data_IF_766862586811
#
_entry.id   IF_766862586811
#
_cell.length_a   1.000
_cell.length_b   1.000
_cell.length_c   1.000
_cell.angle_alpha   90.00
_cell.angle_beta   90.00
_cell.angle_gamma   90.00
#
_symmetry.space_group_name_H-M   'P 1'
#
loop_
_entity.id
_entity.type
_entity.pdbx_description
1 polymer ?
#
# COMPACT_ATOMS: atom_id res chain seq x y z
N UNK A 1 56.72 13.90 41.66
CA UNK A 1 56.98 15.21 41.01
C UNK A 1 56.08 15.40 39.83
N UNK A 2 56.04 17.15 40.10
CA UNK A 2 56.72 17.92 39.62
C UNK A 2 57.39 17.81 38.04
N UNK A 3 57.38 18.47 37.09
CA UNK A 3 56.76 19.90 36.64
C UNK A 3 56.51 20.23 35.02
N UNK A 4 54.88 20.49 35.13
CA UNK A 4 54.64 22.24 34.88
C UNK A 4 54.94 22.33 33.27
N UNK A 5 53.89 23.07 32.76
CA UNK A 5 53.71 24.02 31.14
C UNK A 5 54.58 24.78 31.24
N UNK A 6 54.94 26.25 30.40
CA UNK A 6 53.49 26.59 29.31
C UNK A 6 54.37 27.42 28.01
N UNK A 7 52.65 28.04 27.87
CA UNK A 7 52.80 28.67 26.13
C UNK A 7 52.31 28.61 25.40
N UNK A 8 52.02 28.90 23.70
CA UNK A 8 51.26 30.11 23.51
C UNK A 8 50.66 30.09 22.24
N UNK A 9 49.85 31.06 21.70
CA UNK A 9 49.26 32.52 21.69
C UNK A 9 48.14 32.50 20.30
N UNK A 10 47.13 33.31 21.07
CA UNK A 10 46.31 33.96 19.15
C UNK A 10 46.93 35.03 19.13
N UNK A 11 46.26 35.72 17.89
CA UNK A 11 45.30 36.80 18.02
C UNK A 11 44.06 36.75 16.93
N UNK A 12 43.49 37.70 17.08
CA UNK A 12 42.22 37.84 16.32
C UNK A 12 42.15 39.13 15.72
N UNK A 13 41.65 38.68 14.26
CA UNK A 13 41.64 40.70 13.43
C UNK A 13 40.29 40.27 13.20
N UNK A 14 39.39 41.67 13.36
CA UNK A 14 37.62 42.20 12.75
C UNK A 14 37.93 43.13 11.89
N UNK A 15 36.96 42.69 10.82
CA UNK A 15 36.51 43.72 10.09
C UNK A 15 35.07 44.04 9.54
N UNK A 16 34.29 44.58 9.74
CA UNK A 16 32.91 44.90 9.27
C UNK A 16 32.19 44.67 8.55
N UNK A 17 30.88 44.54 8.28
CA UNK A 17 29.71 44.75 7.51
C UNK A 17 29.92 45.26 6.13
N UNK A 18 28.85 44.87 5.26
CA UNK A 18 28.68 44.50 4.04
C UNK A 18 27.34 44.03 3.75
N UNK A 19 26.15 44.82 3.23
CA UNK A 19 25.38 44.67 3.09
C UNK A 19 24.55 44.63 1.67
N UNK A 20 23.58 43.10 1.06
CA UNK A 20 22.90 43.52 -0.28
C UNK A 20 21.67 42.43 -0.20
N UNK A 21 21.09 42.44 -0.54
CA UNK A 21 19.90 41.87 -1.01
C UNK A 21 19.55 41.17 -2.35
N UNK A 22 19.93 39.31 -2.34
CA UNK A 22 19.12 38.81 -3.67
C UNK A 22 18.43 37.64 -3.04
N UNK A 23 16.85 37.95 -3.23
CA UNK A 23 16.18 37.59 -4.11
C UNK A 23 15.76 35.89 -4.18
N UNK A 24 14.55 36.09 -4.14
CA UNK A 24 13.81 34.25 -3.85
C UNK A 24 14.08 34.15 -5.87
N UNK A 25 13.94 32.65 -6.38
CA UNK A 25 13.87 32.51 -7.72
C UNK A 25 12.84 31.39 -7.60
N UNK A 26 11.81 31.89 -8.14
CA UNK A 26 10.38 31.19 -7.87
C UNK A 26 10.59 30.42 -9.30
N UNK A 27 10.55 29.49 -9.43
CA UNK A 27 10.45 28.25 -10.94
C UNK A 27 8.85 28.50 -10.78
N UNK A 28 8.16 29.40 -11.40
CA UNK A 28 6.83 28.84 -11.92
C UNK A 28 7.06 27.80 -13.33
N UNK A 29 6.67 26.73 -13.26
CA UNK A 29 6.27 26.05 -14.19
C UNK A 29 4.95 25.86 -14.72
N UNK A 30 4.90 26.33 -15.91
CA UNK A 30 3.84 26.83 -16.76
C UNK A 30 2.75 25.66 -17.29
N UNK A 31 1.69 25.42 -17.12
CA UNK A 31 1.22 23.98 -17.44
C UNK A 31 1.48 24.46 -19.34
N UNK A 32 1.43 23.48 -19.91
CA UNK A 32 1.11 23.39 -21.61
C UNK A 32 -0.42 23.73 -21.42
N UNK A 33 -1.13 24.53 -22.03
CA UNK A 33 -2.43 24.91 -22.62
C UNK A 33 -2.79 24.31 -24.40
N UNK A 34 -3.96 23.65 -24.17
CA UNK A 34 -3.90 22.98 -25.54
C UNK A 34 -3.85 24.13 -26.73
N UNK A 35 -3.35 24.34 -28.05
CA UNK A 35 -3.56 24.77 -29.06
C UNK A 35 -4.61 24.15 -30.07
N UNK A 36 -5.74 24.77 -30.27
CA UNK A 36 -6.27 24.18 -31.21
C UNK A 36 -5.65 24.47 -32.66
N UNK A 37 -5.32 24.22 -33.58
CA UNK A 37 -4.48 24.77 -34.74
C UNK A 37 -5.63 24.23 -35.97
N UNK A 38 -6.85 25.23 -35.96
CA UNK A 38 -7.54 25.14 -37.56
C UNK A 38 -6.57 25.55 -39.12
N UNK A 39 -6.45 24.34 -39.47
CA UNK A 39 -5.83 24.50 -40.52
C UNK A 39 -6.75 24.39 -41.87
N UNK A 40 -7.18 24.72 -42.97
CA UNK A 40 -8.17 24.05 -44.33
C UNK A 40 -7.54 23.79 -45.37
N UNK A 41 -7.51 22.39 -45.75
CA UNK A 41 -7.89 21.97 -47.10
C UNK A 41 -6.61 22.63 -48.08
N UNK A 42 -5.75 21.41 -48.93
CA UNK A 42 -5.87 21.38 -50.07
C UNK A 42 -5.52 19.94 -50.36
N UNK A 43 -6.70 20.14 -51.39
CA UNK A 43 -7.12 18.64 -52.13
C UNK A 43 -6.51 18.77 -53.37
N UNK A 44 -5.44 17.70 -53.89
CA UNK A 44 -5.15 18.00 -55.05
C UNK A 44 -6.23 16.83 -56.28
N UNK A 45 -6.67 17.46 -57.01
CA UNK A 45 -7.62 17.21 -58.06
C UNK A 45 -6.59 16.37 -59.33
N UNK A 46 -7.08 15.18 -59.51
CA UNK A 46 -6.99 14.25 -60.82
C UNK A 46 -8.20 13.30 -61.31
N UNK A 47 -9.12 13.76 -62.62
CA UNK A 47 -10.43 13.16 -62.43
C UNK A 47 -10.16 11.74 -63.06
N UNK A 48 -11.43 10.67 -62.81
CA UNK A 48 -12.22 10.09 -63.11
C UNK A 48 -13.94 9.69 -63.07
N UNK A 49 -14.43 9.31 -64.50
CA UNK A 49 -15.55 8.61 -64.57
C UNK A 49 -15.37 7.39 -64.12
N UNK A 50 -17.00 7.18 -63.38
CA UNK A 50 -17.39 5.81 -63.50
C UNK A 50 -18.99 5.64 -62.74
N UNK A 51 -20.27 5.48 -62.95
CA UNK A 51 -21.41 5.36 -62.42
C UNK A 51 -21.87 3.96 -62.27
N UNK A 52 -22.53 3.65 -61.27
CA UNK A 52 -23.50 2.77 -60.84
C UNK A 52 -24.09 2.57 -59.56
N UNK A 53 -25.37 2.85 -59.27
CA UNK A 53 -26.44 2.37 -58.75
C UNK A 53 -26.67 2.21 -57.52
N UNK A 54 -27.06 3.02 -56.43
CA UNK A 54 -27.21 2.85 -55.37
C UNK A 54 -28.20 1.39 -55.19
N UNK A 55 -27.49 0.90 -53.72
CA UNK A 55 -28.94 -0.06 -53.26
C UNK A 55 -28.74 0.48 -51.93
N UNK A 56 -30.14 0.52 -51.43
CA UNK A 56 -30.33 1.24 -49.70
C UNK A 56 -30.48 -0.22 -49.21
N UNK A 57 -29.18 0.08 -48.09
CA UNK A 57 -29.23 -1.05 -47.16
C UNK A 57 -29.75 0.01 -45.26
N UNK A 58 -31.02 -0.51 -44.99
CA UNK A 58 -31.71 0.55 -43.99
C UNK A 58 -30.43 -0.11 -42.62
N UNK A 59 -29.58 0.61 -42.29
CA UNK A 59 -29.27 0.35 -41.37
C UNK A 59 -29.82 1.50 -40.32
N UNK A 60 -30.90 0.57 -39.35
CA UNK A 60 -31.14 1.14 -38.15
C UNK A 60 -30.71 1.49 -37.09
N UNK A 61 -30.21 2.66 -37.23
CA UNK A 61 -29.13 2.88 -36.10
C UNK A 61 -29.65 3.31 -34.78
N UNK A 62 -29.69 2.22 -33.77
CA UNK A 62 -30.01 2.91 -32.41
C UNK A 62 -28.98 3.94 -31.57
N UNK A 63 -29.43 4.50 -31.06
CA UNK A 63 -28.31 5.94 -30.75
C UNK A 63 -27.47 5.53 -29.63
N UNK A 64 -26.26 5.58 -29.94
CA UNK A 64 -25.09 5.27 -29.65
C UNK A 64 -25.42 6.46 -27.90
N UNK A 65 -25.31 5.97 -26.67
CA UNK A 65 -25.90 6.09 -25.25
C UNK A 65 -24.66 6.88 -24.95
N UNK A 66 -24.38 8.05 -24.89
CA UNK A 66 -22.91 8.85 -24.83
C UNK A 66 -22.67 8.61 -23.24
N UNK A 67 -22.15 7.43 -22.76
CA UNK A 67 -21.64 7.31 -21.31
C UNK A 67 -21.22 8.63 -20.63
N UNK A 68 -21.73 9.60 -20.24
CA UNK A 68 -21.00 10.62 -19.43
C UNK A 68 -19.66 10.06 -18.56
N UNK A 69 -17.95 10.07 -19.10
CA UNK A 69 -17.70 9.53 -18.18
C UNK A 69 -17.27 10.64 -17.27
N UNK A 70 -17.74 10.37 -16.32
CA UNK A 70 -18.16 10.94 -14.82
C UNK A 70 -16.56 11.48 -14.26
N UNK A 71 -15.90 12.03 -14.87
CA UNK A 71 -14.47 12.67 -14.56
C UNK A 71 -14.76 12.53 -12.73
N UNK A 72 -13.76 11.60 -11.61
CA UNK A 72 -13.88 11.50 -10.67
C UNK A 72 -13.18 12.64 -9.97
N UNK A 73 -13.68 14.01 -10.35
CA UNK A 73 -12.79 15.14 -9.19
C UNK A 73 -12.92 14.96 -7.81
N UNK A 74 -11.92 14.92 -7.24
CA UNK A 74 -11.87 14.92 -5.79
C UNK A 74 -12.16 16.53 -5.29
N UNK A 75 -13.34 16.43 -4.17
CA UNK A 75 -13.89 17.54 -4.10
C UNK A 75 -12.98 18.71 -3.32
N UNK A 76 -12.57 19.64 -3.96
CA UNK A 76 -11.45 20.54 -3.49
C UNK A 76 -11.77 21.07 -1.73
N UNK A 77 -12.82 20.81 -1.35
CA UNK A 77 -13.20 20.41 0.35
C UNK A 77 -12.10 19.26 0.87
N UNK A 78 -12.12 18.12 0.26
CA UNK A 78 -11.50 17.06 0.54
C UNK A 78 -9.96 17.44 0.82
N UNK A 79 -9.70 17.81 -0.56
CA UNK A 79 -8.05 18.20 -0.20
C UNK A 79 -7.48 18.75 0.15
N UNK A 80 -7.93 20.17 0.55
CA UNK A 80 -8.48 21.29 1.81
C UNK A 80 -7.98 20.42 2.97
N UNK A 81 -9.31 19.50 3.64
CA UNK A 81 -8.82 18.77 4.81
C UNK A 81 -7.86 18.43 4.64
N UNK A 82 -7.35 17.16 3.73
CA UNK A 82 -6.46 16.71 3.56
C UNK A 82 -4.98 17.34 3.65
N UNK A 83 -5.06 18.48 3.02
CA UNK A 83 -3.66 19.68 3.08
C UNK A 83 -3.12 19.75 5.21
N UNK A 84 -4.83 20.20 5.28
CA UNK A 84 -4.69 21.13 6.80
C UNK A 84 -4.57 19.49 8.03
N UNK A 85 -4.63 18.45 7.66
CA UNK A 85 -4.34 17.16 8.66
C UNK A 85 -2.58 16.87 8.67
N UNK A 86 -1.89 16.78 7.22
CA UNK A 86 -0.61 17.31 7.05
C UNK A 86 -0.21 18.54 7.68
N UNK A 87 -0.45 19.98 7.46
CA UNK A 87 -0.27 20.77 8.05
C UNK A 87 -0.06 20.78 9.71
N UNK A 88 -1.21 20.46 9.86
CA UNK A 88 -1.38 20.66 11.05
C UNK A 88 -1.21 19.82 12.60
N UNK A 89 -0.84 19.04 11.71
CA UNK A 89 -0.70 16.93 12.40
C UNK A 89 -2.08 17.07 13.57
N UNK A 90 -3.40 17.72 13.23
CA UNK A 90 -4.61 17.26 13.76
C UNK A 90 -5.22 17.09 12.21
N UNK A 91 -5.50 15.61 12.45
CA UNK A 91 -6.48 14.65 11.29
C UNK A 91 -7.96 15.31 11.20
N UNK A 92 -8.09 16.01 10.05
CA UNK A 92 -9.45 16.73 9.62
C UNK A 92 -9.87 16.00 8.17
N UNK A 93 -9.35 14.81 7.78
CA UNK A 93 -9.76 14.08 6.70
C UNK A 93 -8.74 12.61 6.98
N UNK A 94 -9.29 11.03 7.37
CA UNK A 94 -8.90 10.10 7.21
C UNK A 94 -9.57 9.33 6.02
N UNK A 95 -8.68 9.18 4.80
CA UNK A 95 -9.45 8.95 4.15
C UNK A 95 -8.86 7.50 3.77
N UNK A 96 -8.16 6.58 4.28
CA UNK A 96 -7.98 4.89 4.53
C UNK A 96 -8.25 4.89 5.89
N UNK A 97 -9.18 3.66 6.33
CA UNK A 97 -8.90 2.80 7.44
C UNK A 97 -8.62 1.74 7.22
N UNK A 98 -7.97 0.76 8.15
CA UNK A 98 -7.31 -0.33 8.20
C UNK A 98 -7.67 -0.91 9.28
N UNK A 99 -8.98 -1.91 8.86
CA UNK A 99 -9.28 -2.66 10.33
C UNK A 99 -9.21 -3.94 10.08
N UNK A 100 -8.84 -4.89 11.51
CA UNK A 100 -8.60 -6.53 11.66
C UNK A 100 -9.72 -7.02 12.19
N UNK A 101 -10.50 -7.34 11.49
CA UNK A 101 -12.14 -7.75 11.96
C UNK A 101 -11.82 -9.03 13.28
N UNK A 102 -10.33 -10.06 12.93
CA UNK A 102 -10.25 -11.05 13.49
C UNK A 102 -8.34 -11.03 13.76
N UNK A 103 -8.32 -11.13 15.24
CA UNK A 103 -6.51 -11.60 15.61
C UNK A 103 -6.20 -12.95 15.00
N UNK A 104 -6.70 -14.11 14.95
CA UNK A 104 -6.66 -15.07 14.37
C UNK A 104 -6.59 -15.49 12.94
N UNK A 105 -5.30 -16.64 12.67
CA UNK A 105 -4.91 -16.59 11.13
C UNK A 105 -4.99 -18.35 11.18
N UNK A 106 -5.64 -18.42 9.70
CA UNK A 106 -5.91 -19.62 9.20
C UNK A 106 -4.49 -20.30 8.79
N UNK A 107 -3.33 -19.57 8.63
CA UNK A 107 -1.68 -19.71 7.94
C UNK A 107 -0.98 -19.80 8.97
N UNK A 108 0.04 -20.06 9.02
CA UNK A 108 1.63 -20.49 10.08
C UNK A 108 3.08 -19.69 9.28
N UNK A 109 2.68 -18.80 8.84
CA UNK A 109 3.51 -18.07 7.41
C UNK A 109 5.12 -17.95 8.42
N UNK A 110 6.14 -18.46 7.58
CA UNK A 110 7.01 -18.48 8.09
C UNK A 110 8.30 -16.96 8.42
N UNK A 111 7.49 -15.79 7.77
CA UNK A 111 7.76 -14.73 7.74
C UNK A 111 6.65 -13.76 8.78
N UNK A 112 6.12 -14.71 9.86
CA UNK A 112 5.24 -14.17 10.15
C UNK A 112 4.49 -14.43 11.64
N UNK A 113 3.79 -13.58 12.66
CA UNK A 113 4.07 -14.09 14.27
C UNK A 113 2.75 -13.49 14.46
N UNK A 114 1.31 -13.06 13.55
CA UNK A 114 0.05 -12.47 13.95
C UNK A 114 -0.37 -13.71 14.39
N UNK A 115 -0.08 -14.82 13.76
CA UNK A 115 -0.99 -16.28 14.08
C UNK A 115 -0.38 -16.79 15.78
N UNK A 116 0.34 -16.59 15.91
CA UNK A 116 1.02 -16.76 17.79
C UNK A 116 0.11 -15.99 19.11
N UNK A 117 0.07 -14.86 19.10
CA UNK A 117 -0.80 -13.86 19.94
C UNK A 117 -2.49 -14.19 19.58
N UNK A 118 -2.96 -15.66 19.24
CA UNK A 118 -4.01 -15.95 18.96
C UNK A 118 -5.14 -16.28 20.16
N UNK A 119 -4.50 -16.20 21.02
CA UNK A 119 -5.15 -16.97 22.37
C UNK A 119 -6.48 -16.57 23.23
N UNK A 120 -6.74 -15.36 22.90
CA UNK A 120 -7.69 -14.68 23.23
C UNK A 120 -9.06 -14.44 22.45
N UNK A 121 -8.56 -15.02 21.30
CA UNK A 121 -9.53 -14.50 19.80
C UNK A 121 -10.25 -13.71 19.42
N UNK A 122 -9.69 -12.46 20.21
CA UNK A 122 -9.88 -11.31 19.78
C UNK A 122 -10.53 -10.93 18.34
N UNK A 123 -11.72 -10.15 18.37
CA UNK A 123 -12.66 -10.16 17.09
C UNK A 123 -13.42 -8.22 17.26
N UNK A 124 -13.45 -8.01 16.44
CA UNK A 124 -14.31 -6.75 16.40
C UNK A 124 -15.69 -7.53 16.28
N UNK A 125 -16.83 -6.76 17.26
CA UNK A 125 -18.49 -7.12 17.08
C UNK A 125 -19.05 -5.99 15.75
N UNK A 126 -20.31 -6.00 15.45
CA UNK A 126 -20.82 -5.37 14.94
C UNK A 126 -21.55 -4.18 15.40
N UNK A 127 -21.29 -3.89 16.89
CA UNK A 127 -21.40 -2.29 17.14
C UNK A 127 -19.98 -1.67 16.96
N UNK A 128 -18.93 -1.98 17.11
CA UNK A 128 -17.84 -1.66 16.92
C UNK A 128 -17.25 -0.71 15.86
N UNK A 129 -17.95 -1.68 14.56
CA UNK A 129 -18.05 -0.93 12.97
C UNK A 129 -19.07 -0.09 12.92
N UNK A 130 -20.36 0.30 13.91
CA UNK A 130 -20.97 0.69 13.51
C UNK A 130 -21.27 2.06 14.58
N UNK A 131 -20.30 2.13 15.87
CA UNK A 131 -19.94 3.12 16.14
C UNK A 131 -18.51 4.12 15.55
N UNK A 132 -17.93 3.52 14.66
CA UNK A 132 -17.04 4.21 14.07
C UNK A 132 -17.59 4.23 13.07
N UNK A 133 -18.70 4.63 12.31
CA UNK A 133 -19.29 5.14 10.91
C UNK A 133 -19.06 6.57 11.28
N UNK A 134 -19.81 6.86 12.34
CA UNK A 134 -19.62 8.24 12.45
C UNK A 134 -18.72 9.01 12.31
N UNK A 135 -17.26 8.70 12.54
CA UNK A 135 -16.27 9.17 12.59
C UNK A 135 -15.74 9.04 11.36
N UNK A 136 -16.18 7.82 10.25
CA UNK A 136 -15.71 7.69 9.29
C UNK A 136 -16.31 8.28 8.08
N UNK A 137 -17.31 8.43 8.02
CA UNK A 137 -17.98 9.94 7.17
C UNK A 137 -17.75 11.01 7.76
N UNK A 138 -17.61 11.54 8.91
CA UNK A 138 -17.07 12.83 9.19
C UNK A 138 -15.72 13.20 8.70
N UNK A 139 -15.29 12.25 8.89
CA UNK A 139 -13.42 12.50 8.01
C UNK A 139 -13.31 11.94 7.01
N UNK A 140 -14.05 11.78 6.00
CA UNK A 140 -14.50 11.37 4.90
C UNK A 140 -13.66 10.41 4.26
N UNK A 141 -13.66 9.01 4.91
CA UNK A 141 -13.28 8.36 4.72
C UNK A 141 -13.73 7.34 3.15
N UNK A 142 -12.73 7.06 2.48
CA UNK A 142 -13.29 6.53 1.13
C UNK A 142 -12.97 5.13 0.86
N UNK A 143 -11.75 4.49 1.59
CA UNK A 143 -11.50 2.94 1.93
C UNK A 143 -11.22 2.34 3.19
N UNK A 144 -11.78 1.22 3.29
CA UNK A 144 -11.60 -0.03 4.04
C UNK A 144 -10.52 -0.81 3.71
N UNK A 145 -9.42 -1.00 4.20
CA UNK A 145 -8.83 -2.22 4.28
C UNK A 145 -8.57 -3.38 5.28
N UNK A 146 -9.39 -4.26 5.05
CA UNK A 146 -9.96 -5.36 6.05
C UNK A 146 -8.97 -6.05 5.91
N UNK A 147 -8.07 -6.53 6.70
CA UNK A 147 -7.01 -6.98 7.20
C UNK A 147 -6.61 -8.02 8.79
N UNK A 148 -5.63 -8.12 9.33
CA UNK A 148 -5.51 -9.24 10.46
C UNK A 148 -4.91 -10.31 10.17
N UNK A 149 -5.14 -11.53 10.94
CA UNK A 149 -4.55 -12.55 10.50
C UNK A 149 -5.20 -13.40 9.22
N UNK A 150 -6.42 -13.51 9.52
CA UNK A 150 -7.64 -13.59 8.15
C UNK A 150 -9.21 -13.04 8.61
N UNK A 151 -9.39 -11.79 7.92
CA UNK A 151 -10.78 -11.53 8.18
C UNK A 151 -11.87 -12.21 7.60
N UNK A 152 -11.73 -13.20 6.62
CA UNK A 152 -12.72 -14.01 6.42
C UNK A 152 -12.95 -15.20 7.86
N UNK A 153 -12.42 -15.01 8.72
CA UNK A 153 -12.37 -15.94 10.19
C UNK A 153 -13.71 -14.71 11.16
N UNK A 154 -13.63 -13.96 10.86
CA UNK A 154 -14.94 -13.29 12.18
C UNK A 154 -16.28 -13.41 11.40
N UNK A 155 -16.91 -13.87 12.25
CA UNK A 155 -18.42 -14.94 11.51
C UNK A 155 -19.09 -13.31 10.80
N UNK A 156 -19.09 -11.82 11.52
CA UNK A 156 -20.00 -10.96 10.92
C UNK A 156 -19.10 -9.94 10.06
N UNK A 157 -18.12 -10.23 9.09
CA UNK A 157 -17.41 -9.63 8.06
C UNK A 157 -18.02 -9.66 6.67
N UNK A 158 -19.38 -10.04 6.67
CA UNK A 158 -19.66 -9.58 5.80
C UNK A 158 -20.90 -8.16 6.14
N UNK A 159 -21.30 -8.74 7.40
CA UNK A 159 -22.24 -7.46 8.01
C UNK A 159 -21.51 -6.13 7.99
N UNK A 160 -20.23 -6.57 8.39
CA UNK A 160 -19.35 -5.29 8.57
C UNK A 160 -19.43 -4.47 7.35
N UNK A 161 -19.38 -5.28 5.66
CA UNK A 161 -18.94 -5.17 4.56
C UNK A 161 -20.48 -4.44 4.45
N UNK A 162 -21.82 -4.84 4.54
CA UNK A 162 -22.73 -4.27 4.57
C UNK A 162 -23.08 -2.66 5.52
N UNK A 163 -22.75 -2.86 6.72
CA UNK A 163 -22.60 -1.47 7.46
C UNK A 163 -21.84 -0.34 6.78
N UNK A 164 -20.60 -0.66 6.18
CA UNK A 164 -19.42 -0.10 5.65
C UNK A 164 -19.80 0.41 4.06
N UNK A 165 -21.08 0.28 3.23
CA UNK A 165 -21.99 0.31 1.90
C UNK A 165 -22.81 1.01 2.00
N UNK A 166 -23.39 1.27 3.59
CA UNK A 166 -24.58 2.72 3.27
C UNK A 166 -23.38 3.59 3.51
N UNK A 167 -22.46 3.94 4.02
CA UNK A 167 -21.64 5.21 3.34
C UNK A 167 -21.11 5.69 2.33
N UNK A 168 -20.92 4.58 1.41
CA UNK A 168 -20.50 4.18 0.37
C UNK A 168 -18.80 4.05 0.42
N UNK A 169 -18.63 3.18 0.78
CA UNK A 169 -17.34 3.55 1.43
C UNK A 169 -16.89 2.18 0.69
N UNK A 170 -15.52 2.25 0.43
CA UNK A 170 -15.02 0.86 -0.74
C UNK A 170 -13.98 -0.37 -0.07
N UNK A 171 -14.27 -0.91 -0.13
CA UNK A 171 -13.89 -2.21 0.76
C UNK A 171 -12.75 -3.41 -0.45
N UNK A 172 -11.77 -2.84 0.37
CA UNK A 172 -10.47 -4.19 0.17
C UNK A 172 -10.30 -5.04 0.89
N UNK A 173 -10.04 -6.18 0.41
CA UNK A 173 -9.70 -7.36 1.87
C UNK A 173 -8.00 -7.69 1.22
N UNK A 174 -7.53 -8.01 2.34
CA UNK A 174 -6.47 -8.62 2.57
C UNK A 174 -6.43 -10.17 2.77
N UNK A 175 -5.88 -11.33 1.97
CA UNK A 175 -6.54 -12.20 2.34
C UNK A 175 -5.07 -13.72 2.40
N UNK A 176 -5.44 -14.63 3.18
CA UNK A 176 -4.35 -16.10 2.90
C UNK A 176 -4.97 -16.35 1.65
N UNK A 177 -6.05 -16.16 1.09
CA UNK A 177 -6.94 -17.01 -0.22
C UNK A 177 -7.74 -18.15 0.11
N UNK A 178 -7.14 -19.24 1.20
CA UNK A 178 -7.92 -20.23 1.47
C UNK A 178 -8.90 -20.12 1.70
N UNK A 179 -10.16 -19.44 1.99
CA UNK A 179 -11.48 -19.64 2.18
C UNK A 179 -12.07 -18.40 1.33
N UNK A 180 -11.81 -18.07 0.01
CA UNK A 180 -12.33 -17.38 -0.93
C UNK A 180 -13.42 -18.20 -1.91
N UNK A 181 -12.90 -19.29 -2.35
CA UNK A 181 -14.08 -20.21 -2.90
C UNK A 181 -15.31 -20.76 -1.73
N UNK A 182 -15.40 -20.56 -0.75
CA UNK A 182 -16.92 -21.04 -0.22
C UNK A 182 -17.53 -19.53 -0.16
N UNK A 183 -16.65 -18.81 -0.01
CA UNK A 183 -17.29 -17.17 -0.19
C UNK A 183 -17.41 -16.43 -1.43
N UNK A 184 -17.17 -16.57 -1.92
CA UNK A 184 -17.46 -15.82 -3.87
C UNK A 184 -18.17 -14.99 -4.21
N UNK A 185 -19.65 -15.86 -3.45
CA UNK A 185 -20.53 -14.67 -3.93
C UNK A 185 -20.45 -13.26 -2.95
N UNK A 186 -20.87 -14.01 -1.97
CA UNK A 186 -20.43 -12.48 -0.52
C UNK A 186 -19.32 -11.69 -0.90
N UNK A 187 -18.12 -12.02 -1.40
CA UNK A 187 -17.02 -11.12 -2.10
C UNK A 187 -17.35 -10.53 -3.18
N UNK A 188 -18.33 -10.94 -4.26
CA UNK A 188 -18.29 -10.30 -5.28
C UNK A 188 -19.43 -9.37 -5.41
N UNK A 189 -20.14 -9.64 -3.92
CA UNK A 189 -21.46 -8.86 -3.52
C UNK A 189 -20.98 -7.35 -2.90
N UNK A 190 -20.05 -7.85 -1.89
CA UNK A 190 -19.89 -7.07 -0.95
C UNK A 190 -18.76 -6.21 -0.97
N UNK A 191 -17.35 -7.09 -1.64
CA UNK A 191 -16.54 -6.42 -1.67
C UNK A 191 -15.88 -5.39 -2.83
N UNK A 192 -15.29 -4.78 -3.23
CA UNK A 192 -14.71 -4.08 -4.39
C UNK A 192 -13.74 -4.62 -5.18
N UNK A 193 -12.09 -5.35 -4.70
CA UNK A 193 -11.11 -5.78 -4.60
C UNK A 193 -10.77 -6.93 -3.33
N UNK A 194 -9.64 -7.75 -4.03
CA UNK A 194 -8.90 -8.16 -2.71
C UNK A 194 -7.72 -9.16 -3.52
N UNK A 195 -6.58 -8.46 -1.92
CA UNK A 195 -5.38 -8.68 -2.29
C UNK A 195 -5.13 -9.95 -1.98
N UNK A 196 -4.62 -10.74 -2.36
CA UNK A 196 -4.41 -12.19 -2.32
C UNK A 196 -2.83 -12.44 -1.74
N UNK A 197 -2.30 -13.34 -0.91
CA UNK A 197 -1.22 -13.58 -0.19
C UNK A 197 -0.66 -14.36 -1.48
N UNK A 198 0.58 -14.37 -1.79
CA UNK A 198 1.24 -15.33 -3.13
C UNK A 198 2.57 -14.87 -2.81
N UNK A 199 3.50 -16.11 -2.43
CA UNK A 199 5.23 -15.91 -2.14
C UNK A 199 5.73 -16.91 -2.69
N UNK A 200 5.15 -17.43 -3.99
CA UNK A 200 5.90 -18.62 -4.66
C UNK A 200 5.07 -19.28 -5.66
N UNK A 201 5.77 -20.65 -6.43
CA UNK A 201 4.93 -21.60 -7.07
C UNK A 201 3.90 -22.35 -6.04
N UNK A 202 3.56 -23.28 -6.44
CA UNK A 202 2.54 -24.66 -5.94
C UNK A 202 3.51 -24.97 -4.39
N UNK A 203 4.25 -25.28 -4.66
CA UNK A 203 5.40 -26.11 -3.43
C UNK A 203 5.94 -24.77 -2.72
N UNK A 204 6.36 -24.03 -3.32
CA UNK A 204 6.85 -22.22 -2.52
C UNK A 204 6.12 -21.82 -1.41
N UNK A 205 4.82 -21.31 -2.32
CA UNK A 205 3.92 -20.88 -1.34
C UNK A 205 3.60 -21.61 -0.07
N UNK A 206 3.07 -23.25 -0.61
CA UNK A 206 2.42 -23.88 0.83
C UNK A 206 3.63 -23.73 1.28
N UNK A 207 4.79 -24.04 1.48
CA UNK A 207 6.16 -24.42 2.27
C UNK A 207 6.03 -22.67 3.12
N UNK A 208 6.20 -21.75 2.71
CA UNK A 208 6.17 -20.42 3.03
C UNK A 208 5.42 -19.94 4.15
N UNK A 209 3.51 -20.37 3.63
CA UNK A 209 2.15 -20.26 4.13
C UNK A 209 2.14 -21.44 5.17
N UNK A 210 3.41 -22.01 5.33
CA UNK A 210 3.11 -23.98 6.31
C UNK A 210 1.38 -24.36 6.35
N UNK A 211 1.08 -24.74 5.35
CA UNK A 211 -0.30 -24.71 5.05
C UNK A 211 0.09 -25.96 3.57
N UNK A 212 -0.69 -27.34 3.69
CA UNK A 212 -0.49 -27.79 2.16
C UNK A 212 -1.62 -27.70 1.45
N UNK A 213 -1.49 -27.47 0.29
CA UNK A 213 -2.47 -27.50 -0.77
C UNK A 213 -3.15 -25.65 -0.68
N UNK A 214 -2.01 -24.37 0.02
CA UNK A 214 -2.70 -23.63 0.22
C UNK A 214 -2.78 -22.78 -1.20
N UNK A 215 -2.39 -22.45 -2.18
CA UNK A 215 -1.86 -22.40 -3.73
C UNK A 215 -3.23 -22.84 -4.01
N UNK A 216 -3.40 -24.12 -3.88
CA UNK A 216 -4.61 -24.58 -4.98
C UNK A 216 -5.87 -24.17 -4.11
N UNK A 217 -6.17 -24.01 -2.53
CA UNK A 217 -7.08 -23.61 -2.31
C UNK A 217 -7.32 -21.92 -2.83
N UNK A 218 -6.65 -21.26 -2.72
CA UNK A 218 -6.31 -19.74 -3.15
C UNK A 218 -7.00 -19.58 -5.24
N UNK A 219 -6.27 -20.61 -5.81
CA UNK A 219 -6.65 -20.70 -7.19
C UNK A 219 -7.61 -21.23 -7.53
N UNK A 220 -8.38 -22.19 -6.70
CA UNK A 220 -9.53 -22.33 -6.79
C UNK A 220 -10.71 -21.61 -6.50
N UNK A 221 -10.39 -21.03 -5.80
CA UNK A 221 -11.23 -19.06 -5.11
C UNK A 221 -10.86 -17.81 -6.07
N UNK A 222 -9.83 -17.78 -6.60
CA UNK A 222 -9.74 -17.04 -7.43
C UNK A 222 -10.99 -17.21 -8.95
N UNK A 223 -10.41 -18.34 -8.99
CA UNK A 223 -11.59 -19.14 -10.52
C UNK A 223 -12.99 -19.20 -10.19
N UNK A 224 -13.52 -19.02 -8.84
CA UNK A 224 -14.64 -19.28 -8.43
C UNK A 224 -14.86 -17.85 -8.68
N UNK A 225 -14.35 -16.40 -7.78
CA UNK A 225 -14.65 -15.29 -8.12
C UNK A 225 -14.98 -14.82 -9.85
N UNK A 226 -13.81 -14.94 -10.73
CA UNK A 226 -14.14 -14.99 -11.87
C UNK A 226 -14.70 -15.51 -12.67
N UNK A 227 -15.50 -16.86 -12.47
CA UNK A 227 -16.59 -16.79 -13.01
C UNK A 227 -18.15 -15.89 -12.22
N UNK A 228 -17.77 -15.94 -11.39
CA UNK A 228 -19.11 -14.88 -11.15
C UNK A 228 -18.93 -13.35 -11.62
N UNK A 229 -17.66 -13.12 -11.60
CA UNK A 229 -17.54 -11.97 -11.95
C UNK A 229 -16.18 -11.35 -13.07
N UNK A 230 -16.22 -11.68 -14.19
CA UNK A 230 -14.84 -11.61 -14.91
C UNK A 230 -13.81 -10.99 -14.47
N UNK A 231 -14.60 -9.76 -14.47
CA UNK A 231 -13.28 -8.28 -14.28
C UNK A 231 -13.65 -7.71 -12.86
N UNK A 232 -13.80 -8.63 -11.59
CA UNK A 232 -13.63 -8.42 -10.22
C UNK A 232 -11.87 -8.11 -9.90
N UNK A 233 -11.72 -7.26 -9.15
CA UNK A 233 -10.26 -6.96 -8.99
C UNK A 233 -9.56 -7.83 -8.26
N UNK A 234 -8.75 -8.61 -8.59
CA UNK A 234 -7.23 -9.27 -7.93
C UNK A 234 -6.27 -8.93 -7.99
N UNK A 235 -5.95 -8.59 -7.22
CA UNK A 235 -3.94 -8.09 -6.86
C UNK A 235 -3.16 -8.94 -6.16
N UNK A 236 -2.16 -9.95 -6.30
CA UNK A 236 -1.39 -10.36 -5.46
C UNK A 236 -0.42 -9.64 -4.64
N UNK A 237 0.12 -10.06 -3.60
CA UNK A 237 1.21 -9.35 -2.93
C UNK A 237 2.17 -10.34 -2.24
N UNK A 238 3.47 -10.35 -2.14
CA UNK A 238 4.35 -10.97 -1.79
C UNK A 238 5.26 -10.17 -0.86
N UNK A 239 5.76 -10.67 0.22
CA UNK A 239 6.65 -10.72 1.11
C UNK A 239 8.14 -11.06 0.34
N UNK A 240 8.79 -10.67 -0.12
CA UNK A 240 9.99 -11.29 -0.51
C UNK A 240 11.23 -11.28 0.62
N UNK A 241 11.74 -12.58 0.74
CA UNK A 241 12.66 -13.10 1.60
C UNK A 241 13.77 -14.05 0.98
N UNK A 242 14.21 -14.46 2.08
CA UNK A 242 15.40 -15.47 2.28
C UNK A 242 14.77 -16.94 1.08
N UNK A 243 13.30 -17.37 1.46
CA UNK A 243 12.96 -18.83 0.47
C UNK A 243 11.91 -18.35 -0.59
N UNK A 244 12.02 -17.15 -1.10
CA UNK A 244 11.30 -16.87 -2.41
C UNK A 244 12.08 -16.19 -3.41
N UNK A 245 13.41 -15.12 -2.70
CA UNK A 245 14.14 -13.99 -4.02
C UNK A 245 14.72 -14.69 -4.41
N UNK A 246 15.16 -15.88 -4.87
CA UNK A 246 15.83 -16.23 -6.33
C UNK A 246 14.45 -16.79 -6.36
N UNK A 247 13.58 -17.21 -6.39
CA UNK A 247 11.72 -17.51 -7.35
C UNK A 247 11.37 -16.52 -7.47
N UNK A 248 12.12 -15.19 -7.44
CA UNK A 248 10.60 -13.97 -8.05
C UNK A 248 10.26 -13.89 -9.08
N UNK A 249 10.71 -14.12 -10.38
CA UNK A 249 10.53 -14.89 -11.65
C UNK A 249 9.51 -15.67 -11.76
N UNK A 250 9.26 -16.84 -10.86
CA UNK A 250 8.20 -17.90 -10.88
C UNK A 250 7.25 -17.64 -10.24
N UNK A 251 7.36 -16.29 -9.04
CA UNK A 251 5.94 -15.54 -8.35
C UNK A 251 5.31 -14.66 -9.27
N UNK A 252 6.10 -14.25 -10.12
CA UNK A 252 5.26 -13.14 -11.01
C UNK A 252 4.74 -14.22 -12.62
N UNK A 253 5.53 -14.94 -12.94
CA UNK A 253 4.68 -16.08 -13.89
C UNK A 253 3.07 -16.76 -13.24
N UNK A 254 3.66 -17.35 -11.80
CA UNK A 254 2.55 -18.05 -11.04
C UNK A 254 1.36 -16.95 -10.71
N UNK A 255 1.53 -15.54 -10.47
CA UNK A 255 0.20 -14.46 -10.36
C UNK A 255 -0.18 -14.49 -11.76
N UNK A 256 0.12 -14.47 -13.17
CA UNK A 256 -0.41 -14.72 -14.62
C UNK A 256 -1.00 -15.38 -14.54
N UNK A 257 -0.38 -16.84 -14.34
CA UNK A 257 -0.47 -18.07 -14.78
C UNK A 257 -2.68 -18.03 -14.23
N UNK A 258 -2.40 -17.64 -12.47
CA UNK A 258 -3.74 -17.81 -11.68
C UNK A 258 -4.84 -17.06 -12.27
N UNK A 259 -4.59 -16.00 -12.81
CA UNK A 259 -5.14 -14.77 -13.35
C UNK A 259 -4.96 -13.46 -12.39
N UNK A 260 -4.03 -13.11 -11.74
CA UNK A 260 -4.33 -11.76 -10.90
C UNK A 260 -4.50 -10.36 -12.01
N UNK A 261 -5.18 -9.43 -11.87
CA UNK A 261 -4.72 -8.15 -12.35
C UNK A 261 -3.61 -6.99 -12.43
N UNK A 262 -2.81 -7.60 -11.22
CA UNK A 262 -1.44 -7.38 -10.71
C UNK A 262 -1.11 -8.11 -9.47
N UNK A 263 0.46 -7.58 -9.19
CA UNK A 263 1.25 -8.17 -8.32
C UNK A 263 2.21 -6.83 -7.32
N UNK A 264 2.20 -7.03 -6.45
CA UNK A 264 2.77 -6.07 -5.38
C UNK A 264 4.01 -6.48 -4.16
N UNK A 265 4.99 -6.16 -4.37
CA UNK A 265 6.42 -6.37 -3.65
C UNK A 265 6.78 -5.95 -2.63
N UNK A 266 7.16 -5.94 -1.03
CA UNK A 266 7.06 -5.60 0.07
C UNK A 266 8.47 -6.29 0.48
N UNK A 267 9.96 -6.10 1.04
CA UNK A 267 10.75 -6.90 2.10
C UNK A 267 10.19 -7.74 3.39
N UNK A 268 10.26 -8.13 4.18
CA UNK A 268 9.99 -8.84 5.00
C UNK A 268 10.71 -7.44 6.12
N UNK A 269 9.86 -7.51 7.40
CA UNK A 269 10.31 -7.15 8.08
C UNK A 269 10.54 -7.74 9.37
N UNK A 270 11.49 -7.89 10.07
CA UNK A 270 12.35 -8.72 10.82
C UNK A 270 12.59 -8.13 11.84
N UNK A 271 12.12 -6.51 11.71
CA UNK A 271 13.11 -6.19 13.60
C UNK A 271 12.23 -4.59 14.02
N UNK A 272 10.82 -4.85 14.41
CA UNK A 272 10.04 -4.18 14.73
C UNK A 272 8.44 -5.22 15.33
N UNK A 273 8.00 -4.45 16.35
CA UNK A 273 6.90 -4.95 17.03
C UNK A 273 5.31 -5.06 16.16
N UNK A 274 5.64 -4.84 15.01
CA UNK A 274 4.54 -5.28 14.23
C UNK A 274 4.29 -6.07 13.64
N UNK A 275 3.02 -7.24 13.47
CA UNK A 275 2.36 -8.19 13.07
C UNK A 275 2.53 -9.25 14.54
N UNK A 276 2.06 -8.94 15.50
CA UNK A 276 1.89 -9.34 17.14
C UNK A 276 3.34 -10.01 18.04
N UNK A 277 4.53 -9.21 17.29
CA UNK A 277 6.23 -9.28 17.87
C UNK A 277 5.81 -8.53 19.45
N UNK A 278 5.72 -9.07 20.20
CA UNK A 278 5.53 -8.25 21.61
C UNK A 278 6.90 -8.55 21.98
N UNK A 279 7.75 -9.37 21.95
CA UNK A 279 8.87 -9.29 21.95
C UNK A 279 9.86 -9.26 20.71
N UNK A 280 10.79 -9.01 20.06
CA UNK A 280 11.58 -8.46 19.00
C UNK A 280 12.16 -9.75 18.84
N UNK A 281 11.99 -10.58 17.67
CA UNK A 281 13.14 -11.29 17.07
C UNK A 281 14.77 -11.30 17.50
N UNK A 282 15.04 -12.64 17.94
CA UNK A 282 16.83 -12.66 18.29
C UNK A 282 17.16 -12.63 16.83
N UNK A 283 18.18 -11.91 16.51
CA UNK A 283 19.50 -11.96 15.49
C UNK A 283 19.33 -13.65 14.96
N UNK A 284 19.27 -14.26 15.22
CA UNK A 284 19.31 -15.53 14.75
C UNK A 284 17.82 -15.98 14.02
N UNK A 285 16.67 -15.51 14.48
CA UNK A 285 15.53 -15.56 13.87
C UNK A 285 15.18 -14.31 13.02
N UNK A 286 16.17 -13.19 12.93
CA UNK A 286 15.89 -12.64 11.94
C UNK A 286 16.64 -13.11 10.69
N UNK A 287 17.65 -13.77 10.93
CA UNK A 287 18.48 -14.68 9.63
C UNK A 287 17.95 -16.24 9.19
N UNK A 288 16.81 -16.14 9.73
CA UNK A 288 15.78 -17.43 9.12
C UNK A 288 14.77 -16.91 8.16
N UNK A 289 15.02 -15.63 8.09
CA UNK A 289 13.77 -14.91 6.99
C UNK A 289 14.47 -13.83 6.14
N UNK A 290 15.62 -13.06 6.73
CA UNK A 290 17.12 -12.29 5.44
C UNK A 290 17.40 -12.95 5.09
N UNK A 291 17.48 -13.16 3.74
CA UNK A 291 19.16 -13.01 2.78
C UNK A 291 19.98 -12.99 3.25
N UNK A 292 20.71 -13.99 3.65
CA UNK A 292 22.50 -14.10 3.97
C UNK A 292 23.35 -13.14 3.27
N UNK A 293 24.44 -12.40 3.81
CA UNK A 293 24.79 -11.55 3.01
C UNK A 293 25.74 -12.12 1.74
N UNK A 294 26.12 -13.27 1.46
CA UNK A 294 26.73 -14.04 0.34
C UNK A 294 25.15 -14.03 -0.64
N UNK A 295 24.23 -13.77 -0.20
CA UNK A 295 23.01 -14.14 -1.15
C UNK A 295 22.22 -13.00 -1.68
N UNK A 296 23.08 -11.44 -1.35
CA UNK A 296 22.87 -10.31 -2.07
C UNK A 296 23.53 -10.40 -3.15
N UNK A 297 24.01 -10.96 -3.50
CA UNK A 297 24.44 -10.63 -4.94
C UNK A 297 23.93 -11.63 -6.21
N UNK A 298 23.38 -12.78 -5.48
CA UNK A 298 22.10 -13.01 -6.45
C UNK A 298 20.69 -12.49 -6.20
N UNK A 299 20.45 -11.99 -5.05
CA UNK A 299 19.04 -11.37 -5.23
C UNK A 299 19.60 -10.05 -5.95
N UNK A 300 20.94 -9.34 -6.51
CA UNK A 300 20.92 -8.34 -7.14
C UNK A 300 20.48 -8.90 -8.95
N UNK A 301 21.54 -9.99 -9.31
CA UNK A 301 21.43 -10.92 -10.74
C UNK A 301 19.75 -11.43 -11.03
N UNK A 302 18.59 -11.53 -9.92
CA UNK A 302 17.36 -11.71 -9.73
C UNK A 302 16.98 -10.48 -10.41
N UNK A 303 16.71 -8.81 -9.71
CA UNK A 303 16.24 -7.34 -9.57
C UNK A 303 17.00 -7.15 -11.37
N UNK A 304 18.50 -7.44 -11.89
CA UNK A 304 18.81 -7.37 -12.90
C UNK A 304 17.75 -8.18 -13.77
N UNK A 305 17.86 -9.38 -13.47
CA UNK A 305 17.14 -10.58 -14.52
C UNK A 305 14.91 -9.87 -14.73
N UNK A 306 14.82 -9.22 -13.82
CA UNK A 306 13.09 -8.45 -13.55
C UNK A 306 13.37 -7.20 -14.15
N UNK A 307 13.98 -6.62 -14.20
CA UNK A 307 14.35 -5.21 -14.83
C UNK A 307 14.15 -5.32 -16.52
N UNK A 308 15.25 -6.32 -17.06
CA UNK A 308 15.33 -6.88 -18.51
C UNK A 308 14.31 -7.56 -18.79
N UNK A 309 13.88 -8.67 -18.35
CA UNK A 309 12.60 -9.73 -18.66
C UNK A 309 10.92 -8.99 -18.90
N UNK A 310 11.29 -8.52 -17.53
CA UNK A 310 9.93 -8.30 -17.63
C UNK A 310 9.02 -6.43 -17.52
N UNK A 311 9.91 -6.18 -18.59
CA UNK A 311 9.34 -5.02 -19.20
C UNK A 311 7.99 -4.15 -19.35
N UNK A 312 7.34 -4.92 -20.10
CA UNK A 312 5.85 -5.26 -20.32
C UNK A 312 4.77 -4.83 -19.37
N UNK A 313 5.59 -6.07 -17.59
CA UNK A 313 4.85 -6.03 -16.77
C UNK A 313 5.00 -4.71 -15.71
N UNK A 314 6.03 -4.06 -15.88
CA UNK A 314 6.43 -2.64 -15.21
C UNK A 314 5.46 -1.50 -16.34
N UNK A 315 5.23 -1.32 -17.33
CA UNK A 315 5.19 -0.28 -18.18
C UNK A 315 3.54 -0.73 -17.83
N UNK A 316 2.79 -2.18 -18.28
CA UNK A 316 1.69 -2.29 -17.85
C UNK A 316 1.18 -1.91 -16.50
N UNK A 317 1.82 -1.86 -15.93
CA UNK A 317 1.84 -2.03 -13.99
C UNK A 317 0.92 -3.08 -13.52
N UNK A 318 1.21 -4.44 -14.24
CA UNK A 318 0.93 -5.62 -13.53
C UNK A 318 1.85 -5.74 -12.18
N UNK A 319 3.48 -5.33 -12.42
CA UNK A 319 3.98 -4.87 -11.32
C UNK A 319 3.71 -3.62 -10.49
N UNK A 320 2.79 -3.73 -9.34
CA UNK A 320 2.96 -2.74 -8.67
C UNK A 320 4.09 -1.19 -8.11
N UNK A 321 4.93 -1.72 -7.96
CA UNK A 321 6.58 -0.81 -8.06
C UNK A 321 6.90 -0.46 -8.97
N UNK A 322 7.94 0.78 -8.92
CA UNK A 322 8.39 1.55 -10.16
C UNK A 322 10.03 0.46 -9.40
N UNK A 323 10.97 -0.03 -10.98
CA UNK A 323 12.27 0.02 -10.94
C UNK A 323 12.93 0.39 -9.58
N UNK A 324 12.85 1.66 -9.11
CA UNK A 324 13.55 2.03 -8.11
C UNK A 324 12.64 1.36 -6.80
N UNK A 325 11.55 1.41 -6.44
CA UNK A 325 11.11 0.33 -5.71
C UNK A 325 11.48 -1.22 -4.95
N UNK A 326 11.95 -1.39 -6.52
CA UNK A 326 12.06 -2.66 -6.62
C UNK A 326 13.35 -2.90 -5.88
N UNK A 327 14.68 -1.93 -6.68
CA UNK A 327 15.85 -1.99 -6.09
C UNK A 327 15.69 -1.69 -4.59
N UNK A 328 15.00 -0.90 -4.04
CA UNK A 328 15.40 -0.83 -2.66
C UNK A 328 15.35 -2.20 -1.97
N UNK A 329 14.65 -2.91 -2.33
CA UNK A 329 14.58 -4.08 -1.52
C UNK A 329 15.86 -4.87 -1.59
N UNK A 330 16.77 -4.49 -2.27
CA UNK A 330 17.64 -5.06 -2.35
C UNK A 330 18.92 -4.03 -1.68
N UNK A 331 18.67 -3.02 -1.61
CA UNK A 331 18.91 -1.57 -0.62
C UNK A 331 18.51 -1.96 0.81
N UNK A 332 17.57 -2.67 0.85
CA UNK A 332 16.72 -2.87 2.58
C UNK A 332 18.01 -3.89 3.30
N UNK A 333 17.97 -4.87 2.48
CA UNK A 333 18.76 -6.05 3.23
C UNK A 333 20.15 -5.60 2.46
N UNK A 334 21.10 -5.32 2.01
CA UNK A 334 22.58 -4.76 2.18
C UNK A 334 22.71 -3.91 3.02
N UNK A 335 21.66 -3.32 3.58
CA UNK A 335 21.51 -2.14 4.56
C UNK A 335 21.31 -2.96 6.91
N UNK A 336 21.02 -3.96 6.42
CA UNK A 336 21.61 -4.93 7.54
C UNK A 336 22.66 -5.36 7.61
N UNK A 337 23.67 -5.36 6.12
CA UNK A 337 25.17 -6.00 6.64
C UNK A 337 25.91 -4.69 6.55
N UNK A 338 25.42 -3.47 6.23
CA UNK A 338 26.32 -2.50 6.18
C UNK A 338 26.87 -2.20 4.75
N UNK A 339 26.46 -2.43 4.21
CA UNK A 339 26.47 -1.60 2.57
C UNK A 339 26.03 -0.47 2.11
N UNK A 340 24.89 -0.31 2.86
CA UNK A 340 24.19 1.22 2.46
C UNK A 340 23.44 1.75 3.92
N UNK A 341 23.33 2.97 4.00
CA UNK A 341 22.15 3.23 4.72
C UNK A 341 20.36 2.39 4.24
N UNK A 342 19.89 2.33 5.22
CA UNK A 342 18.38 2.06 4.84
C UNK A 342 18.19 2.75 3.66
N UNK A 343 17.32 2.53 2.16
CA UNK A 343 16.82 3.45 1.75
C UNK A 343 15.97 4.48 2.21
N UNK A 344 15.27 5.73 1.99
CA UNK A 344 14.57 6.96 2.25
C UNK A 344 13.04 6.35 2.11
N UNK A 345 11.99 6.49 3.30
CA UNK A 345 10.64 6.27 2.91
C UNK A 345 10.02 7.43 3.12
N UNK A 346 9.72 8.06 2.31
CA UNK A 346 8.43 9.06 1.73
C UNK A 346 7.21 8.57 2.42
N UNK A 347 6.92 9.26 3.65
CA UNK A 347 5.46 8.34 4.32
C UNK A 347 4.88 9.66 5.12
N UNK A 348 3.06 9.17 4.98
CA UNK A 348 2.52 10.21 5.42
C UNK A 348 1.33 9.08 6.19
N UNK A 349 1.58 8.02 6.22
CA UNK A 349 0.31 6.84 7.20
C UNK A 349 -0.51 7.59 7.89
N UNK A 350 0.48 8.09 8.79
CA UNK A 350 -0.10 8.65 10.33
C UNK A 350 -1.26 9.45 10.58
N UNK A 351 -1.16 10.13 9.16
CA UNK A 351 -1.78 11.63 9.23
C UNK A 351 -2.97 11.45 8.30
N UNK A 352 -3.06 10.07 7.45
CA UNK A 352 -3.86 9.84 6.36
C UNK A 352 -4.66 8.17 6.32
N UNK A 353 -3.98 7.76 7.55
CA UNK A 353 -4.73 6.29 8.20
C UNK A 353 -4.84 6.02 9.28
N UNK A 354 -5.38 4.93 9.81
CA UNK A 354 -5.20 4.68 11.10
C UNK A 354 -5.52 2.79 10.62
N UNK A 355 -5.00 2.11 12.00
CA UNK A 355 -5.12 0.72 11.89
C UNK A 355 -6.18 0.86 13.45
N UNK A 356 -7.15 0.15 13.35
CA UNK A 356 -7.99 -0.07 14.54
C UNK A 356 -8.05 -1.86 14.79
N UNK A 357 -7.13 -2.84 15.77
CA UNK A 357 -6.67 -3.92 15.49
C UNK A 357 -8.17 -4.57 16.49
N UNK A 358 -7.89 -5.95 16.13
CA UNK A 358 -9.17 -6.67 16.92
C UNK A 358 -9.67 -7.09 17.87
N UNK A 359 -9.00 -6.51 18.89
CA UNK A 359 -9.29 -5.72 20.39
C UNK A 359 -9.76 -4.71 20.28
N UNK A 360 -9.89 -3.64 19.70
CA UNK A 360 -10.29 -2.31 19.63
C UNK A 360 -9.26 -1.33 19.50
N UNK A 361 -7.51 -1.30 19.57
CA UNK A 361 -6.96 -1.36 19.78
C UNK A 361 -6.21 -0.49 18.49
N UNK A 362 -6.24 0.95 18.81
CA UNK A 362 -5.97 2.02 17.79
C UNK A 362 -4.22 2.58 17.68
N UNK A 363 -3.90 2.05 16.21
CA UNK A 363 -2.46 2.27 15.65
C UNK A 363 -2.26 3.78 14.60
N UNK A 364 -1.46 4.36 14.83
CA UNK A 364 -1.24 5.22 13.34
C UNK A 364 -0.73 4.71 11.97
N UNK A 365 -0.20 3.29 12.41
CA UNK A 365 0.48 2.53 11.67
C UNK A 365 0.49 1.38 12.48
N UNK A 366 1.09 0.01 11.47
CA UNK A 366 1.51 -1.36 12.26
C UNK A 366 2.72 -1.47 13.17
N UNK A 367 3.49 -0.34 12.66
CA UNK A 367 4.98 -0.24 13.18
C UNK A 367 4.64 0.14 14.44
N UNK A 368 3.96 1.47 14.56
CA UNK A 368 4.09 2.05 15.97
C UNK A 368 3.14 2.10 17.10
N UNK A 369 3.41 2.58 18.68
CA UNK A 369 2.81 2.36 19.99
C UNK A 369 0.80 2.56 19.67
N UNK A 370 0.00 2.22 20.38
CA UNK A 370 -0.82 2.54 20.38
C UNK A 370 -0.88 4.10 20.89
N UNK A 371 -2.33 4.81 20.33
CA UNK A 371 -2.92 5.93 20.67
C UNK A 371 -3.86 5.53 21.42
N UNK A 372 -4.71 4.91 21.82
CA UNK A 372 -5.85 4.20 22.57
C UNK A 372 -6.03 3.42 22.09
N UNK A 373 -7.99 2.68 22.22
CA UNK A 373 -8.43 1.83 22.49
C UNK A 373 -10.17 1.98 22.32
N UNK A 374 -10.83 1.72 21.29
CA UNK A 374 -12.02 2.18 20.93
C UNK A 374 -13.26 2.17 21.68
N UNK A 375 -13.42 0.71 22.48
CA UNK A 375 -13.72 0.53 23.89
C UNK A 375 -13.23 1.22 25.11
N UNK A 376 -12.95 2.30 25.14
CA UNK A 376 -12.46 3.26 26.29
C UNK A 376 -13.18 5.06 25.55
N UNK A 377 -12.84 5.41 24.69
CA UNK A 377 -13.29 6.61 23.98
C UNK A 377 -13.07 6.66 22.40
N UNK A 378 -14.11 7.43 21.68
CA UNK A 378 -14.02 7.33 20.40
C UNK A 378 -13.54 7.62 19.39
N UNK A 379 -13.07 7.02 18.04
CA UNK A 379 -11.62 6.83 17.14
C UNK A 379 -11.39 8.57 16.96
N UNK A 380 -12.45 9.46 16.88
CA UNK A 380 -11.86 10.83 16.53
C UNK A 380 -11.09 11.10 17.74
N UNK A 381 -11.63 11.04 19.05
CA UNK A 381 -10.82 11.58 20.02
C UNK A 381 -9.63 10.55 20.15
N UNK A 382 -9.39 9.68 20.49
CA UNK A 382 -7.96 8.79 20.13
C UNK A 382 -6.96 9.18 19.01
N UNK A 383 -7.14 9.40 17.89
CA UNK A 383 -6.29 10.03 16.46
C UNK A 383 -6.16 11.21 16.95
N UNK A 384 -7.17 12.25 17.35
CA UNK A 384 -6.68 13.58 17.92
C UNK A 384 -6.36 13.92 19.17
N UNK A 385 -5.87 13.11 20.17
CA UNK A 385 -5.24 13.20 21.10
C UNK A 385 -4.27 14.36 21.36
N UNK A 386 -3.69 14.91 22.44
CA UNK A 386 -2.53 15.52 22.50
C UNK A 386 -1.49 15.09 21.81
N UNK A 387 -1.34 13.76 23.04
CA UNK A 387 0.20 12.66 22.68
C UNK A 387 -0.22 12.35 20.91
N UNK A 388 -1.27 11.63 20.20
CA UNK A 388 -1.32 11.79 18.74
C UNK A 388 -1.17 12.71 18.13
N UNK A 389 -1.42 14.00 18.25
CA UNK A 389 -0.74 15.26 17.74
C UNK A 389 0.51 15.69 17.69
N UNK A 390 1.48 15.42 18.96
CA UNK A 390 2.62 15.71 19.43
C UNK A 390 3.50 14.41 18.83
N UNK A 391 3.07 12.92 19.11
CA UNK A 391 3.23 12.21 18.20
C UNK A 391 3.75 12.81 16.17
N UNK A 392 3.01 13.17 15.70
CA UNK A 392 2.75 13.52 14.19
C UNK A 392 3.52 14.78 14.27
N UNK A 393 3.65 15.31 15.14
CA UNK A 393 4.48 16.50 14.99
C UNK A 393 6.23 16.40 15.40
N UNK A 394 6.20 15.14 15.80
CA UNK A 394 7.65 15.22 16.36
C UNK A 394 8.35 13.46 15.27
N UNK A 395 7.58 13.18 14.25
CA UNK A 395 7.97 12.38 13.97
C UNK A 395 8.32 12.59 12.66
N UNK A 396 9.98 12.58 12.34
CA UNK A 396 10.63 12.26 11.48
C UNK A 396 10.89 11.02 11.15
N UNK A 397 10.52 10.63 9.57
CA UNK A 397 11.06 9.68 8.47
C UNK A 397 12.17 9.02 8.63
N UNK A 398 13.07 9.95 8.17
CA UNK A 398 14.45 9.61 8.39
C UNK A 398 15.35 9.72 9.57
N UNK A 399 14.70 10.34 10.52
CA UNK A 399 15.38 10.00 11.75
C UNK A 399 14.66 8.70 12.85
N UNK A 400 13.58 8.61 12.83
CA UNK A 400 13.28 7.84 13.26
C UNK A 400 13.72 6.03 13.17
N UNK A 401 13.50 5.52 14.37
CA UNK A 401 14.12 3.64 13.83
C UNK A 401 13.50 3.18 13.20
N UNK A 402 11.58 3.02 13.66
CA UNK A 402 11.01 2.32 13.26
C UNK A 402 10.85 2.88 11.83
N UNK A 403 10.55 4.12 11.33
CA UNK A 403 10.50 4.86 9.94
C UNK A 403 11.63 4.13 8.87
N UNK A 404 12.74 4.42 9.61
CA UNK A 404 14.13 3.75 8.68
C UNK A 404 13.97 2.59 8.23
N UNK A 405 13.54 1.53 9.44
CA UNK A 405 13.55 -0.01 9.04
C UNK A 405 12.44 -0.57 8.54
N UNK A 406 11.05 0.60 8.27
CA UNK A 406 9.63 0.53 7.47
C UNK A 406 9.97 -0.29 6.10
N UNK A 407 8.71 -1.39 6.26
CA UNK A 407 8.85 -2.02 4.91
C UNK A 407 7.56 -1.65 4.14
N UNK A 408 6.69 -1.40 4.66
CA UNK A 408 4.92 -0.67 4.10
C UNK A 408 4.90 0.51 4.66
N UNK A 409 4.92 1.17 3.64
CA UNK A 409 5.07 3.06 3.99
C UNK A 409 4.22 3.10 2.56
N UNK A 410 3.22 4.62 3.30
CA UNK A 410 2.22 4.96 1.95
C UNK A 410 2.65 6.46 2.05
N UNK A 411 2.62 6.86 1.46
CA UNK A 411 2.32 8.29 0.80
C UNK A 411 1.29 8.95 -0.41
N UNK A 412 -0.06 9.55 0.67
CA UNK A 412 -1.13 9.74 -0.07
C UNK A 412 -0.76 10.76 -0.71
N UNK A 413 -1.19 11.39 -1.33
CA UNK A 413 -1.00 13.16 -1.86
C UNK A 413 -2.44 13.66 -1.64
N UNK A 414 -2.40 14.76 -0.97
CA UNK A 414 -3.88 15.33 -0.68
C UNK A 414 -4.69 15.65 -1.60
N UNK A 415 -4.20 15.43 -3.20
CA UNK A 415 -5.48 15.41 -4.31
C UNK A 415 -5.45 13.87 -4.74
N UNK A 416 -4.78 13.19 -4.09
CA UNK A 416 -5.48 11.85 -4.48
C UNK A 416 -6.63 11.23 -4.61
N UNK A 417 -7.45 11.04 -5.74
CA UNK A 417 -8.29 10.37 -6.01
C UNK A 417 -8.47 8.64 -5.21
N UNK A 418 -9.75 8.10 -4.75
CA UNK A 418 -9.41 7.06 -3.74
C UNK A 418 -10.69 6.21 -4.95
#
# INVERSE_FOLDING_TARGET
MKKKRPGSVRPIITKKWGSRKWRLIIFIIAFPTWMISSTRSCITRIPGRTSCRSRKILFTGSPLKTGTVKMLLQSPYQTYKRYRSLQTHKISAMPIVILMPHSACNCRCVMCDIWKGNQDLKQLSEADVLDLLTTLKNLGTRQVLMSGGEALLNPNFFRFCEILKTENIKISLLSTGLTLKKNAENLVKWVDDIIVSLDGDGATHDLIRNIPGAFHKMTEGIKAIRLLKPSFRITGRTVIHRLNYASWPQIIESAKHIGLDQISFLPADVSSHAFNREVLWSEKRQHEVLPEEKELDELKRVIDYLFTNNKHDFDRRFIAESREKIHNIWSYYAAFYGYNSFPYKKCNAPWVSVVVEADGTVRPCFFHEAMGNINHTSLEKIINSQSAIEFRKNLDMEKNETCKKCVCYLNLSPGTIL
#
